data_IF_580781085470
#
_entry.id   IF_580781085470
#
_cell.length_a   1.000
_cell.length_b   1.000
_cell.length_c   1.000
_cell.angle_alpha   90.00
_cell.angle_beta   90.00
_cell.angle_gamma   90.00
#
_symmetry.space_group_name_H-M   'P 1'
#
loop_
_entity.id
_entity.type
_entity.pdbx_description
1 polymer ?
#
# COMPACT_ATOMS: atom_id res chain seq x y z
N UNK A 1 -20.47 -24.88 -8.46
CA UNK A 1 -20.04 -25.60 -7.60
C UNK A 1 -18.66 -25.84 -8.17
N UNK A 2 -17.60 -24.75 -8.46
CA UNK A 2 -16.09 -24.82 -8.64
C UNK A 2 -15.47 -24.85 -7.74
N UNK A 3 -14.79 -26.16 -7.35
CA UNK A 3 -14.24 -26.40 -6.12
C UNK A 3 -12.55 -26.24 -6.49
N UNK A 4 -11.73 -25.50 -6.02
CA UNK A 4 -10.74 -24.84 -5.90
C UNK A 4 -10.34 -26.28 -5.22
N UNK A 5 -9.62 -26.83 -6.38
CA UNK A 5 -8.31 -27.64 -5.91
C UNK A 5 -6.96 -27.28 -5.03
N UNK A 6 -7.23 -26.96 -4.30
CA UNK A 6 -5.80 -26.22 -3.26
C UNK A 6 -4.99 -27.76 -3.22
N UNK A 7 -3.89 -27.73 -4.29
CA UNK A 7 -2.97 -28.69 -4.08
C UNK A 7 -2.32 -28.56 -2.91
N UNK A 8 -2.24 -29.44 -1.25
CA UNK A 8 -1.50 -29.49 -0.41
C UNK A 8 0.38 -29.26 -0.91
N UNK A 9 0.88 -28.67 -0.79
CA UNK A 9 2.23 -29.21 -0.65
C UNK A 9 2.37 -30.33 0.42
N UNK A 10 2.83 -31.19 -0.20
CA UNK A 10 3.26 -32.23 1.14
C UNK A 10 4.46 -32.43 1.59
N UNK A 11 5.33 -31.51 1.46
CA UNK A 11 6.70 -31.67 2.22
C UNK A 11 7.73 -30.17 1.28
N UNK A 12 8.04 -29.54 2.43
CA UNK A 12 8.39 -28.55 1.84
C UNK A 12 9.73 -28.64 2.66
N UNK A 13 11.32 -28.96 1.40
CA UNK A 13 12.55 -29.29 1.69
C UNK A 13 13.55 -28.29 1.93
N UNK A 14 12.93 -27.09 1.57
CA UNK A 14 13.62 -25.37 1.53
C UNK A 14 12.38 -24.76 1.26
N UNK A 15 13.08 -23.46 1.54
CA UNK A 15 12.34 -22.50 1.30
C UNK A 15 13.45 -21.09 0.93
N UNK A 16 12.62 -19.61 0.21
CA UNK A 16 13.75 -18.86 -0.38
C UNK A 16 12.37 -17.74 -0.36
N UNK A 17 12.46 -16.97 0.29
CA UNK A 17 12.23 -15.37 0.35
C UNK A 17 12.94 -14.34 -1.20
N UNK A 18 12.47 -13.73 -1.99
CA UNK A 18 12.90 -13.40 -2.81
C UNK A 18 12.45 -11.88 -2.79
N UNK A 19 13.33 -10.69 -2.21
CA UNK A 19 13.10 -9.41 -1.97
C UNK A 19 12.77 -8.70 -3.23
N UNK A 20 12.51 -7.43 -3.19
CA UNK A 20 12.10 -6.81 -4.50
C UNK A 20 13.58 -6.03 -4.85
N UNK A 21 15.00 -6.60 -4.36
CA UNK A 21 16.05 -6.48 -5.26
C UNK A 21 16.25 -7.48 -6.07
N UNK A 22 15.76 -8.47 -5.99
CA UNK A 22 15.95 -9.68 -6.56
C UNK A 22 16.99 -10.74 -5.28
N UNK A 23 17.40 -10.76 -4.66
CA UNK A 23 18.39 -11.16 -3.23
C UNK A 23 17.19 -12.16 -2.53
N UNK A 24 17.67 -13.12 -2.35
CA UNK A 24 17.78 -14.78 -1.95
C UNK A 24 17.83 -14.55 -0.65
N UNK A 25 16.82 -14.72 0.68
CA UNK A 25 17.02 -14.71 1.77
C UNK A 25 16.42 -16.47 2.18
N UNK A 26 17.18 -17.24 2.80
CA UNK A 26 16.90 -18.58 3.17
C UNK A 26 15.95 -18.43 4.37
N UNK A 27 14.52 -19.28 4.64
CA UNK A 27 13.64 -19.02 5.47
C UNK A 27 13.35 -20.03 5.87
N UNK A 28 13.61 -20.75 7.75
CA UNK A 28 13.61 -21.41 8.33
C UNK A 28 12.05 -21.78 7.92
N UNK A 29 12.07 -23.07 7.99
CA UNK A 29 10.80 -23.73 7.90
C UNK A 29 9.92 -23.93 8.77
N UNK A 30 10.48 -23.59 10.23
CA UNK A 30 9.63 -23.38 11.15
C UNK A 30 9.23 -22.10 11.52
N UNK A 31 9.76 -20.78 10.24
CA UNK A 31 9.40 -19.83 10.50
C UNK A 31 8.07 -19.85 9.23
N UNK A 32 8.01 -20.70 8.62
CA UNK A 32 6.79 -20.82 7.65
C UNK A 32 5.46 -21.60 8.68
N UNK A 33 5.97 -22.51 9.42
CA UNK A 33 4.84 -22.78 9.80
C UNK A 33 3.92 -22.10 10.88
N UNK A 34 4.69 -21.41 11.28
CA UNK A 34 4.33 -20.51 12.42
C UNK A 34 3.51 -19.16 12.33
N UNK A 35 4.23 -18.65 10.56
CA UNK A 35 3.81 -17.25 10.28
C UNK A 35 2.52 -17.09 9.57
N UNK A 36 1.69 -16.40 10.50
CA UNK A 36 0.02 -15.75 10.06
C UNK A 36 0.26 -15.96 8.98
N UNK A 37 -0.85 -16.56 8.25
CA UNK A 37 -1.64 -15.92 6.55
C UNK A 37 -2.34 -14.41 6.80
N UNK A 38 -1.78 -13.10 6.12
CA UNK A 38 -2.25 -11.97 6.13
C UNK A 38 -3.84 -12.17 5.86
N UNK A 39 -4.41 -11.57 6.76
CA UNK A 39 -6.16 -11.73 6.50
C UNK A 39 -6.52 -11.23 5.46
N UNK A 40 -5.88 -10.10 4.72
CA UNK A 40 -6.19 -9.85 3.42
C UNK A 40 -5.76 -10.20 2.44
N UNK A 41 -4.73 -11.58 2.80
CA UNK A 41 -4.65 -12.59 1.03
C UNK A 41 -5.66 -12.92 0.39
N UNK A 42 -7.20 -13.09 0.67
CA UNK A 42 -7.94 -13.17 -0.27
C UNK A 42 -8.87 -12.24 -1.29
N UNK A 43 -8.56 -11.16 -0.68
CA UNK A 43 -8.63 -9.95 -0.95
C UNK A 43 -7.94 -8.51 -2.00
N UNK A 44 -6.38 -9.01 -1.54
CA UNK A 44 -5.70 -7.88 -1.95
C UNK A 44 -5.94 -7.50 -3.36
N UNK A 45 -6.04 -8.38 -4.62
CA UNK A 45 -6.02 -8.28 -6.23
C UNK A 45 -7.69 -7.09 -6.13
N UNK A 46 -8.68 -7.76 -5.80
CA UNK A 46 -9.78 -6.74 -5.69
C UNK A 46 -9.74 -5.47 -4.85
N UNK A 47 -8.98 -5.48 -4.01
CA UNK A 47 -9.09 -4.05 -2.94
C UNK A 47 -7.82 -2.93 -3.47
N UNK A 48 -6.78 -3.67 -3.98
CA UNK A 48 -5.67 -2.67 -5.28
C UNK A 48 -6.52 -2.51 -6.49
N UNK A 49 -7.11 -3.03 -6.91
CA UNK A 49 -7.89 -3.06 -8.44
C UNK A 49 -8.99 -1.84 -8.03
N UNK A 50 -9.89 -1.75 -6.76
CA UNK A 50 -10.90 -1.26 -6.41
C UNK A 50 -10.48 -0.03 -6.34
N UNK A 51 -9.58 0.51 -5.20
CA UNK A 51 -8.87 1.57 -4.82
C UNK A 51 -8.14 2.61 -6.18
N UNK A 52 -7.64 1.51 -6.64
CA UNK A 52 -6.74 2.41 -8.10
C UNK A 52 -7.60 2.55 -8.91
N UNK A 53 -9.18 2.03 -9.97
CA UNK A 53 -9.88 2.35 -10.37
C UNK A 53 -10.80 3.65 -10.02
N UNK A 54 -11.06 3.94 -8.58
CA UNK A 54 -11.99 4.85 -8.32
C UNK A 54 -10.48 6.23 -8.09
N UNK A 55 -11.56 7.65 -9.10
CA UNK A 55 -10.60 8.38 -9.09
C UNK A 55 -10.45 9.34 -7.72
N UNK A 56 -11.37 9.00 -6.84
CA UNK A 56 -12.32 9.70 -5.65
C UNK A 56 -10.82 9.39 -4.40
N UNK A 57 -10.81 7.74 -4.77
CA UNK A 57 -9.86 7.27 -3.59
C UNK A 57 -8.20 7.54 -4.33
N UNK A 58 -8.51 7.79 -5.65
CA UNK A 58 -6.71 7.99 -5.35
C UNK A 58 -6.27 9.43 -5.24
N UNK A 59 -7.30 10.23 -5.19
CA UNK A 59 -7.38 11.53 -4.71
C UNK A 59 -6.91 11.72 -2.98
N UNK A 60 -7.66 10.94 -2.30
CA UNK A 60 -7.51 10.49 -0.74
C UNK A 60 -6.21 9.97 -0.35
N UNK A 61 -5.70 9.01 -1.86
CA UNK A 61 -4.34 8.83 -1.66
C UNK A 61 -3.28 9.63 -1.60
N UNK A 62 -3.75 10.83 -2.80
CA UNK A 62 -2.86 11.78 -2.42
C UNK A 62 -2.74 12.48 -1.75
N UNK A 63 -4.10 13.10 -0.82
CA UNK A 63 -4.12 13.33 0.23
C UNK A 63 -3.50 13.01 1.21
N UNK A 64 -3.22 11.49 1.30
CA UNK A 64 -2.50 11.21 2.20
C UNK A 64 -0.88 11.51 2.28
N UNK A 65 -0.45 11.33 0.82
CA UNK A 65 1.01 11.69 0.66
C UNK A 65 1.20 13.21 0.99
N UNK A 66 0.00 14.18 0.79
CA UNK A 66 0.47 15.52 1.37
C UNK A 66 0.74 15.74 3.22
N UNK A 67 -0.67 15.44 3.70
CA UNK A 67 -1.04 15.29 4.94
C UNK A 67 0.58 14.58 5.52
N UNK A 68 0.40 13.20 5.79
CA UNK A 68 0.98 12.82 6.77
C UNK A 68 2.65 12.69 6.17
N UNK A 69 2.90 12.83 4.67
CA UNK A 69 4.28 12.68 4.58
C UNK A 69 5.01 14.34 4.22
N UNK A 70 4.25 15.28 3.89
CA UNK A 70 4.36 16.72 3.24
C UNK A 70 4.78 16.43 1.40
N UNK A 71 4.57 15.84 1.22
CA UNK A 71 4.97 14.89 -0.44
C UNK A 71 3.92 15.84 -0.78
N UNK A 72 4.11 16.34 -2.39
CA UNK A 72 2.81 16.74 -3.21
C UNK A 72 3.16 15.81 -4.51
N UNK A 73 1.99 14.96 -4.63
CA UNK A 73 2.01 14.18 -5.98
C UNK A 73 0.95 14.41 -7.03
N UNK A 74 1.20 14.71 -8.33
CA UNK A 74 0.27 14.59 -9.22
C UNK A 74 -0.86 13.56 -9.22
N UNK A 75 -0.29 12.49 -8.96
CA UNK A 75 -1.26 10.99 -8.59
C UNK A 75 -1.29 10.18 -7.57
N UNK A 76 -1.50 9.15 -7.36
CA UNK A 76 -1.22 8.16 -7.04
C UNK A 76 -2.00 6.84 -6.95
N UNK A 77 -1.50 5.50 -6.28
CA UNK A 77 -1.95 4.44 -6.54
C UNK A 77 -1.24 3.31 -5.52
N UNK A 78 -2.12 2.60 -5.04
CA UNK A 78 -1.94 1.79 -3.78
C UNK A 78 -1.17 0.57 -4.91
N UNK A 79 0.06 0.15 -4.19
CA UNK A 79 0.55 -0.91 -4.94
C UNK A 79 0.73 -2.17 -4.28
N UNK A 80 0.53 -2.19 -2.45
CA UNK A 80 0.66 -3.22 -1.81
C UNK A 80 -0.23 -3.22 -0.86
N UNK A 81 -0.98 -4.12 0.11
CA UNK A 81 -1.53 -3.91 1.70
C UNK A 81 -1.28 -5.23 2.14
N UNK A 82 -1.33 -4.73 3.21
CA UNK A 82 -1.64 -6.36 4.27
C UNK A 82 -2.21 -5.71 5.21
N UNK A 83 -1.89 -7.00 6.35
CA UNK A 83 -2.05 -6.07 8.04
C UNK A 83 -1.96 -4.96 8.98
N UNK A 84 -0.75 -4.54 8.18
CA UNK A 84 0.13 -3.86 9.20
C UNK A 84 -0.22 -2.15 8.24
N UNK A 85 -0.67 -1.73 7.06
CA UNK A 85 -0.57 -0.77 6.47
C UNK A 85 -0.78 -1.12 4.95
N UNK A 86 -0.13 -0.24 3.75
CA UNK A 86 -0.25 -0.29 2.70
C UNK A 86 0.98 0.76 2.25
N UNK A 87 1.84 0.04 0.56
CA UNK A 87 2.08 0.76 -0.25
C UNK A 87 1.68 1.89 -0.97
N UNK A 88 2.03 3.09 -1.16
CA UNK A 88 1.38 4.10 -2.24
C UNK A 88 2.65 4.45 -3.55
N UNK A 89 2.74 4.38 -4.64
CA UNK A 89 3.36 5.05 -5.54
C UNK A 89 2.73 5.80 -6.39
N UNK A 90 3.21 6.92 -5.40
CA UNK A 90 2.99 8.45 -5.86
C UNK A 90 3.88 9.60 -6.94
N UNK A 91 3.40 10.25 -7.87
CA UNK A 91 4.02 10.61 -8.75
C UNK A 91 4.52 11.91 -8.35
N UNK A 92 5.72 12.07 -8.27
CA UNK A 92 6.05 13.45 -7.79
C UNK A 92 6.77 13.86 -9.03
N UNK A 93 6.63 15.29 -9.12
CA UNK A 93 7.75 15.91 -9.68
C UNK A 93 9.12 15.85 -9.58
N UNK A 94 9.71 15.77 -10.49
CA UNK A 94 11.04 15.60 -10.55
C UNK A 94 12.09 16.95 -9.95
N UNK A 95 11.66 17.90 -10.86
CA UNK A 95 12.19 19.23 -10.52
C UNK A 95 11.95 20.04 -9.29
N UNK A 96 12.89 19.91 -8.23
CA UNK A 96 13.12 20.84 -6.82
C UNK A 96 13.80 21.76 -7.66
N UNK A 97 13.85 22.71 -8.80
CA UNK A 97 14.60 23.48 -9.13
C UNK A 97 14.09 24.04 -10.36
N UNK A 98 13.35 25.45 -10.00
CA UNK A 98 13.07 26.58 -10.60
C UNK A 98 13.60 26.90 -12.15
N UNK A 99 13.51 26.31 -13.48
CA UNK A 99 14.42 26.87 -14.11
C UNK A 99 13.00 26.47 -15.67
N UNK A 100 12.55 27.79 -15.92
CA UNK A 100 10.92 27.52 -16.38
C UNK A 100 11.09 27.17 -17.75
N UNK A 101 11.87 25.78 -18.34
CA UNK A 101 11.71 25.72 -19.54
C UNK A 101 12.23 24.16 -20.13
N UNK A 102 12.25 23.45 -19.00
CA UNK A 102 12.16 21.62 -19.14
C UNK A 102 10.34 20.85 -18.83
N UNK A 103 10.12 20.23 -20.13
CA UNK A 103 9.24 19.22 -19.91
C UNK A 103 9.15 18.67 -18.24
N UNK A 104 8.18 19.09 -17.60
CA UNK A 104 7.71 18.99 -16.35
C UNK A 104 8.03 17.32 -15.73
N UNK A 105 9.46 17.17 -15.52
CA UNK A 105 9.75 15.21 -15.24
C UNK A 105 8.96 14.63 -14.18
N UNK A 106 7.95 13.48 -14.18
CA UNK A 106 7.59 13.55 -13.18
C UNK A 106 8.39 11.87 -13.19
N UNK A 107 9.03 11.40 -11.47
CA UNK A 107 9.24 10.18 -10.98
C UNK A 107 8.11 9.60 -9.84
N UNK A 108 7.83 8.12 -9.97
CA UNK A 108 7.25 7.59 -9.32
C UNK A 108 7.69 7.07 -7.96
N UNK A 109 7.25 7.22 -6.92
CA UNK A 109 8.19 7.17 -5.93
C UNK A 109 7.17 5.99 -4.69
N UNK A 110 7.71 5.40 -3.82
CA UNK A 110 7.16 4.33 -2.98
C UNK A 110 7.15 5.04 -1.47
N UNK A 111 5.55 5.29 -1.01
CA UNK A 111 5.39 5.92 0.16
C UNK A 111 4.66 4.32 1.23
N UNK A 112 5.18 4.48 2.08
CA UNK A 112 4.44 3.33 2.83
C UNK A 112 3.76 3.82 4.04
N UNK A 113 2.37 3.47 4.23
CA UNK A 113 1.46 3.99 5.25
C UNK A 113 1.45 2.67 6.51
N UNK A 114 1.58 2.69 7.81
CA UNK A 114 1.31 1.98 8.69
C UNK A 114 0.25 2.77 9.33
N UNK A 115 -0.94 1.50 9.78
CA UNK A 115 -1.57 1.77 10.76
C UNK A 115 -1.10 1.71 12.20
N UNK A 116 -1.70 2.33 13.22
CA UNK A 116 -1.44 1.91 14.62
C UNK A 116 -1.80 0.69 15.40
N UNK A 117 -2.57 -0.31 14.96
CA UNK A 117 -2.60 -1.76 15.39
C UNK A 117 -2.48 -2.44 13.53
N UNK A 118 -2.53 -3.92 13.98
CA UNK A 118 -3.01 -4.46 13.13
C UNK A 118 -4.38 -4.59 12.51
N UNK A 119 -4.37 -4.70 11.42
CA UNK A 119 -6.18 -4.86 10.90
C UNK A 119 -6.48 -6.76 10.66
N UNK A 120 -7.75 -6.99 11.43
CA UNK A 120 -8.10 -8.66 11.09
C UNK A 120 -8.70 -9.08 10.60
N UNK A 121 -9.29 -8.10 9.28
CA UNK A 121 -9.64 -8.45 8.77
C UNK A 121 -10.35 -6.65 7.14
N UNK A 122 -10.72 -7.05 6.05
CA UNK A 122 -10.91 -6.33 5.06
C UNK A 122 -12.00 -5.23 5.77
N UNK A 123 -12.86 -5.11 6.22
CA UNK A 123 -13.79 -4.23 6.98
C UNK A 123 -12.91 -3.07 7.87
N UNK A 124 -12.45 -3.93 8.61
CA UNK A 124 -11.07 -2.90 9.63
C UNK A 124 -10.47 -2.59 9.04
N UNK A 125 -9.90 -2.86 7.83
CA UNK A 125 -9.06 -2.22 6.92
C UNK A 125 -9.88 -0.81 6.33
N UNK A 126 -10.66 -1.18 5.65
CA UNK A 126 -11.26 -0.28 4.82
C UNK A 126 -12.06 0.60 5.77
N UNK A 127 -12.11 0.88 7.28
CA UNK A 127 -12.97 1.78 8.27
C UNK A 127 -11.60 2.39 8.62
N UNK A 128 -10.26 2.03 8.85
CA UNK A 128 -8.97 2.27 9.09
C UNK A 128 -8.63 3.35 8.23
N UNK A 129 -9.01 3.15 6.75
CA UNK A 129 -8.64 3.85 5.10
C UNK A 129 -9.55 5.04 5.39
N UNK A 130 -10.48 4.95 5.75
CA UNK A 130 -11.70 5.99 5.91
C UNK A 130 -11.35 6.84 7.00
N UNK A 131 -11.07 6.26 8.46
CA UNK A 131 -10.56 7.60 9.16
C UNK A 131 -9.07 8.19 9.01
N UNK A 132 -8.02 7.72 8.60
CA UNK A 132 -7.02 8.54 7.83
C UNK A 132 -7.49 9.31 6.79
N UNK A 133 -8.68 9.16 6.16
CA UNK A 133 -8.91 10.34 5.53
C UNK A 133 -9.91 11.50 6.16
N UNK A 134 -10.75 10.96 7.00
CA UNK A 134 -11.52 11.97 8.01
C UNK A 134 -10.60 12.95 8.56
N UNK A 135 -9.69 12.20 9.16
CA UNK A 135 -8.16 12.99 9.88
C UNK A 135 -7.90 13.96 9.36
N UNK A 136 -7.37 13.22 8.00
CA UNK A 136 -6.44 14.22 6.95
C UNK A 136 -7.07 15.42 6.39
N UNK A 137 -8.61 15.02 6.14
CA UNK A 137 -9.28 16.30 5.65
C UNK A 137 -9.61 17.62 6.96
N UNK A 138 -9.75 16.86 8.11
CA UNK A 138 -9.89 17.84 9.36
C UNK A 138 -8.43 18.45 9.38
N UNK A 139 -7.39 18.19 9.60
CA UNK A 139 -6.42 18.62 9.31
C UNK A 139 -6.45 19.71 8.56
N UNK A 140 -6.80 19.83 6.95
CA UNK A 140 -6.71 20.24 6.39
C UNK A 140 -7.68 21.79 6.94
N UNK A 141 -9.24 20.94 6.80
CA UNK A 141 -9.70 22.04 6.98
C UNK A 141 -9.83 23.10 8.48
N UNK A 142 -8.99 22.40 9.36
CA UNK A 142 -8.36 23.36 10.20
C UNK A 142 -7.39 24.01 10.38
N UNK A 143 -6.55 23.86 8.84
CA UNK A 143 -5.41 24.68 8.32
C UNK A 143 -6.00 25.94 8.06
N UNK A 144 -7.03 26.07 7.39
CA UNK A 144 -7.49 27.26 7.10
C UNK A 144 -7.62 28.68 8.34
N UNK A 145 -6.53 29.03 8.61
CA UNK A 145 -6.56 30.47 8.86
C UNK A 145 -5.72 31.09 8.35
#
# INVERSE_FOLDING_TARGET
>A
MTGYFQKRVQWIGSCNYVDFLGQKHDVDLKDIERAPIDPLSPFFGALIEGINRSEARRRGLMLFCFVYLNVRVRDALILSVDRKGFDVLGKVSSDLKDDASSSSHFEWKDFSFSFGREVEDIETFCCFLAKMEEEALNRISGSVI
#
